data_IF_978558687384
#
_entry.id   IF_978558687384
#
_cell.length_a   1.000
_cell.length_b   1.000
_cell.length_c   1.000
_cell.angle_alpha   90.00
_cell.angle_beta   90.00
_cell.angle_gamma   90.00
#
_symmetry.space_group_name_H-M   'P 1'
#
loop_
_entity.id
_entity.type
_entity.pdbx_description
1 polymer ?
#
# COMPACT_ATOMS: atom_id res chain seq x y z
N UNK A 1 -0.16 28.48 25.79
CA UNK A 1 0.16 27.80 25.13
C UNK A 1 -0.01 26.56 24.79
N UNK A 2 -0.83 26.04 25.92
CA UNK A 2 -0.19 23.94 26.06
C UNK A 2 -1.57 23.33 25.55
N UNK A 3 -2.52 24.14 24.77
CA UNK A 3 -3.70 22.92 25.04
C UNK A 3 -4.25 22.83 23.15
N UNK A 4 -2.54 23.30 22.68
CA UNK A 4 -2.85 22.91 20.94
C UNK A 4 -2.52 22.06 20.20
N UNK A 5 -1.47 21.50 21.13
CA UNK A 5 -0.33 20.32 21.08
C UNK A 5 -0.80 18.99 20.75
N UNK A 6 -1.72 18.84 21.95
CA UNK A 6 -2.15 17.59 22.80
C UNK A 6 -3.03 17.00 21.64
N UNK A 7 -3.90 18.27 20.94
CA UNK A 7 -4.96 17.51 19.70
C UNK A 7 -4.42 16.88 18.78
N UNK A 8 -3.12 17.32 18.50
CA UNK A 8 -2.45 16.00 17.53
C UNK A 8 -1.74 15.19 17.86
N UNK A 9 -1.84 14.91 18.85
CA UNK A 9 -1.01 13.12 19.07
C UNK A 9 -2.48 11.94 19.06
N UNK A 10 -3.70 12.92 19.72
CA UNK A 10 -4.82 11.78 19.66
C UNK A 10 -5.52 11.13 18.51
N UNK A 11 -5.18 11.94 17.41
CA UNK A 11 -5.29 11.41 16.35
C UNK A 11 -5.07 11.05 15.22
N UNK A 12 -3.12 10.70 15.67
CA UNK A 12 -2.55 9.66 15.20
C UNK A 12 -1.98 8.68 15.19
N UNK A 13 -2.82 8.06 17.40
CA UNK A 13 -3.37 6.96 17.52
C UNK A 13 -4.61 6.62 17.45
N UNK A 14 -5.56 6.73 16.59
CA UNK A 14 -6.71 5.89 16.15
C UNK A 14 -6.85 5.39 15.09
N UNK A 15 -5.80 6.06 13.87
CA UNK A 15 -5.41 5.38 13.06
C UNK A 15 -4.51 4.51 13.04
N UNK A 16 -3.35 4.02 13.95
CA UNK A 16 -2.71 2.48 13.90
C UNK A 16 -3.61 1.85 15.18
N UNK A 17 -4.71 2.30 16.15
CA UNK A 17 -5.31 1.52 17.09
C UNK A 17 -6.36 0.32 16.43
N UNK A 18 -6.97 1.44 15.31
CA UNK A 18 -7.99 1.09 14.50
C UNK A 18 -7.74 -0.56 13.53
N UNK A 19 -6.34 0.03 13.30
CA UNK A 19 -6.01 -1.30 12.59
C UNK A 19 -5.19 -2.46 13.49
N UNK A 20 -4.85 -2.45 14.75
CA UNK A 20 -4.75 -3.53 15.65
C UNK A 20 -5.65 -3.93 15.89
N UNK A 21 -6.68 -3.40 16.11
CA UNK A 21 -8.04 -4.31 16.77
C UNK A 21 -8.75 -5.00 15.97
N UNK A 22 -8.67 -4.50 14.05
CA UNK A 22 -9.37 -5.13 13.01
C UNK A 22 -8.91 -6.21 13.03
N UNK A 23 -7.24 -6.23 13.66
CA UNK A 23 -6.78 -7.10 12.84
C UNK A 23 -6.78 -8.18 14.00
N UNK A 24 -7.06 -8.01 15.17
CA UNK A 24 -7.16 -8.96 16.70
C UNK A 24 -8.84 -9.65 16.36
N UNK A 25 -10.00 -8.87 15.71
CA UNK A 25 -10.56 -9.66 15.67
C UNK A 25 -10.53 -10.30 14.42
N UNK A 26 -9.91 -9.90 13.27
CA UNK A 26 -9.78 -10.95 11.96
C UNK A 26 -9.03 -12.06 12.82
N UNK A 27 -7.94 -12.31 13.50
CA UNK A 27 -7.34 -13.41 14.19
C UNK A 27 -7.83 -14.40 14.93
N UNK A 28 -9.03 -13.06 15.86
CA UNK A 28 -9.80 -14.57 16.91
C UNK A 28 -11.08 -14.87 15.72
N UNK A 29 -11.30 -14.53 14.86
CA UNK A 29 -12.42 -14.99 13.79
C UNK A 29 -12.09 -15.98 13.61
N UNK A 30 -10.72 -16.12 13.00
CA UNK A 30 -9.87 -17.04 12.01
C UNK A 30 -9.26 -18.40 12.99
N UNK A 31 -9.06 -18.10 14.12
CA UNK A 31 -8.67 -18.82 15.22
C UNK A 31 -9.85 -19.85 15.95
N UNK A 32 -11.27 -19.33 16.09
CA UNK A 32 -12.00 -20.02 16.11
C UNK A 32 -12.63 -20.72 14.94
N UNK A 33 -12.69 -20.11 13.90
CA UNK A 33 -12.75 -21.35 12.68
C UNK A 33 -11.85 -22.34 12.10
N UNK A 34 -10.32 -22.06 13.27
CA UNK A 34 -9.86 -22.97 12.85
C UNK A 34 -9.78 -24.20 14.38
N UNK A 35 -10.56 -23.98 15.03
CA UNK A 35 -10.57 -24.28 16.25
C UNK A 35 -12.23 -25.32 15.78
N UNK A 36 -13.14 -24.89 14.92
CA UNK A 36 -14.39 -25.28 14.76
C UNK A 36 -14.00 -26.43 13.21
N UNK A 37 -13.09 -26.36 12.82
CA UNK A 37 -12.37 -27.40 11.50
C UNK A 37 -11.71 -28.39 12.44
N UNK A 38 -11.33 -28.44 13.41
CA UNK A 38 -10.65 -29.89 14.24
C UNK A 38 -9.23 -29.51 14.53
N UNK A 39 -8.42 -28.31 14.44
CA UNK A 39 -7.48 -27.95 15.20
C UNK A 39 -8.12 -27.84 16.96
N UNK A 40 -6.96 -29.55 17.35
CA UNK A 40 -7.76 -29.73 18.87
C UNK A 40 -6.97 -28.56 19.86
N UNK A 41 -5.79 -28.08 19.68
CA UNK A 41 -5.02 -27.24 20.10
C UNK A 41 -5.09 -25.40 20.15
N UNK A 42 -5.73 -24.66 21.14
CA UNK A 42 -6.17 -22.93 20.92
C UNK A 42 -4.76 -22.67 20.06
N UNK A 43 -3.56 -22.60 20.71
CA UNK A 43 -2.29 -22.11 20.67
C UNK A 43 -2.08 -22.52 19.29
N UNK A 44 -2.19 -23.66 18.34
CA UNK A 44 -1.51 -24.22 17.44
C UNK A 44 -2.98 -23.19 16.16
N UNK A 45 -4.22 -23.37 16.45
CA UNK A 45 -5.13 -22.60 15.93
C UNK A 45 -4.89 -21.01 15.62
N UNK A 46 -4.57 -20.43 16.73
CA UNK A 46 -4.05 -19.21 17.02
C UNK A 46 -2.56 -18.86 15.89
N UNK A 47 -1.55 -19.67 15.79
CA UNK A 47 -0.31 -19.67 15.40
C UNK A 47 -0.71 -19.68 13.89
N UNK A 48 -1.60 -20.62 13.06
CA UNK A 48 -2.29 -20.31 12.26
C UNK A 48 -3.02 -19.44 11.19
N UNK A 49 -3.68 -19.05 12.72
CA UNK A 49 -5.02 -17.09 11.80
C UNK A 49 -3.92 -16.28 11.86
N UNK A 50 -2.67 -16.03 12.81
CA UNK A 50 -1.63 -15.48 12.57
C UNK A 50 -0.48 -15.42 11.20
N UNK A 51 -0.51 -16.39 11.11
CA UNK A 51 0.36 -16.92 9.68
C UNK A 51 -0.49 -16.76 8.61
N UNK A 52 -1.85 -17.30 8.45
CA UNK A 52 -2.82 -16.52 7.48
C UNK A 52 -2.71 -14.98 7.03
N UNK A 53 -2.92 -14.08 8.25
CA UNK A 53 -3.29 -12.69 8.37
C UNK A 53 -2.37 -12.10 7.86
N UNK A 54 -0.85 -12.52 8.26
CA UNK A 54 0.75 -12.10 7.83
C UNK A 54 0.71 -12.42 6.41
N UNK A 55 0.41 -13.25 5.82
CA UNK A 55 0.19 -13.85 4.61
C UNK A 55 -0.49 -12.90 3.46
N UNK A 56 -1.61 -12.92 4.07
CA UNK A 56 -2.55 -11.59 3.38
C UNK A 56 -1.71 -10.13 2.78
N UNK A 57 -1.70 -9.61 4.24
CA UNK A 57 -1.06 -8.60 4.42
C UNK A 57 0.06 -8.28 4.02
N UNK A 58 0.93 -9.15 3.89
CA UNK A 58 2.21 -9.38 2.96
C UNK A 58 1.92 -8.90 1.16
N UNK A 59 1.17 -9.90 0.90
CA UNK A 59 0.63 -9.25 -0.25
C UNK A 59 -0.12 -8.43 -0.95
N UNK A 60 -0.91 -7.60 0.82
CA UNK A 60 -1.17 -6.39 -0.32
C UNK A 60 -0.31 -5.13 0.24
N UNK A 61 0.87 -5.30 0.84
CA UNK A 61 2.13 -4.63 1.44
C UNK A 61 2.62 -4.43 0.00
N UNK A 62 2.71 -5.16 -0.88
CA UNK A 62 3.74 -5.64 -2.12
C UNK A 62 2.88 -5.22 -3.15
N UNK A 63 1.42 -5.04 -3.07
CA UNK A 63 0.34 -4.46 -4.21
C UNK A 63 0.68 -2.95 -3.88
N UNK A 64 0.83 -2.66 -2.89
CA UNK A 64 0.57 -1.08 -2.81
C UNK A 64 1.68 -0.43 -2.66
N UNK A 65 3.44 -1.49 -2.59
CA UNK A 65 4.65 -0.71 -3.08
C UNK A 65 4.77 -0.77 -4.40
N UNK A 66 4.05 -1.70 -4.85
CA UNK A 66 4.34 -1.29 -6.75
C UNK A 66 3.62 -0.82 -7.42
N UNK A 67 2.75 -0.33 -6.38
CA UNK A 67 1.02 0.78 -6.94
C UNK A 67 2.13 2.21 -6.39
N UNK A 68 2.75 2.66 -5.85
CA UNK A 68 3.32 3.85 -5.49
C UNK A 68 4.22 4.18 -6.58
N UNK A 69 4.78 2.92 -6.79
CA UNK A 69 6.39 3.38 -7.86
C UNK A 69 5.38 3.37 -9.05
N UNK A 70 4.68 2.88 -9.79
CA UNK A 70 4.03 3.26 -11.05
C UNK A 70 3.00 4.19 -11.24
N UNK A 71 2.36 4.68 -9.95
CA UNK A 71 2.11 6.03 -9.70
C UNK A 71 3.04 7.11 -10.15
N UNK A 72 4.39 7.26 -9.13
CA UNK A 72 5.60 8.06 -10.26
C UNK A 72 5.39 7.78 -11.09
N UNK A 73 5.79 6.49 -11.63
CA UNK A 73 6.38 6.79 -13.29
C UNK A 73 5.39 7.18 -14.04
N UNK A 74 3.58 7.16 -13.70
CA UNK A 74 2.62 7.93 -14.14
C UNK A 74 2.52 9.22 -14.30
N UNK A 75 2.97 9.53 -13.33
CA UNK A 75 2.50 11.18 -13.11
C UNK A 75 4.25 11.54 -13.39
N UNK A 76 5.15 10.97 -13.78
CA UNK A 76 6.43 11.40 -14.21
C UNK A 76 6.07 11.51 -15.59
N UNK A 77 5.58 10.32 -16.30
CA UNK A 77 5.42 10.05 -18.02
C UNK A 77 3.90 11.65 -18.03
N UNK A 78 3.02 11.41 -17.47
CA UNK A 78 2.37 12.92 -17.56
C UNK A 78 2.94 14.26 -17.67
N UNK A 79 3.53 14.40 -16.89
CA UNK A 79 4.77 15.56 -16.41
C UNK A 79 5.31 16.08 -17.81
N UNK A 80 6.45 14.87 -18.42
CA UNK A 80 6.87 14.54 -19.31
C UNK A 80 6.43 14.88 -20.86
N UNK A 81 4.61 14.56 -21.32
CA UNK A 81 3.92 14.23 -22.00
C UNK A 81 3.57 16.04 -21.83
N UNK A 82 3.34 16.61 -20.83
CA UNK A 82 2.58 18.04 -20.93
C UNK A 82 3.74 19.21 -21.30
N UNK A 83 4.89 18.80 -20.84
CA UNK A 83 6.10 19.47 -20.87
C UNK A 83 6.48 19.47 -22.53
N UNK A 84 6.08 18.29 -23.41
CA UNK A 84 6.26 18.13 -24.57
C UNK A 84 5.59 18.48 -25.55
N UNK A 85 4.36 18.80 -24.77
CA UNK A 85 3.25 19.79 -25.86
C UNK A 85 3.50 21.13 -25.12
N UNK A 86 4.15 21.69 -24.40
CA UNK A 86 4.79 23.12 -24.17
C UNK A 86 6.45 22.98 -24.65
N UNK A 87 7.24 22.28 -25.14
CA UNK A 87 8.06 22.31 -26.11
C UNK A 87 7.59 23.09 -28.06
N UNK A 88 7.43 24.08 -28.15
CA UNK A 88 7.53 24.83 -28.81
C UNK A 88 8.27 24.09 -30.30
N UNK A 89 7.15 23.33 -30.83
CA UNK A 89 8.18 22.75 -32.59
C UNK A 89 9.09 23.54 -32.55
N UNK A 90 10.66 22.57 -32.24
CA UNK A 90 11.76 22.94 -33.05
C UNK A 90 11.39 22.77 -34.37
N UNK A 91 11.29 24.21 -35.15
CA UNK A 91 11.69 24.15 -36.42
C UNK A 91 12.49 23.07 -37.17
N UNK A 92 12.08 21.90 -37.49
CA UNK A 92 13.24 21.29 -38.14
C UNK A 92 14.46 21.13 -37.65
N UNK A 93 14.57 20.78 -36.96
CA UNK A 93 16.05 19.93 -36.19
C UNK A 93 16.01 18.97 -37.32
N UNK A 94 16.96 19.06 -38.60
CA UNK A 94 17.56 18.62 -39.70
C UNK A 94 17.46 16.89 -39.80
N UNK A 95 16.85 16.30 -40.69
CA UNK A 95 16.58 14.88 -40.57
C UNK A 95 18.25 14.51 -40.63
N UNK A 96 18.58 13.61 -40.00
CA UNK A 96 19.25 12.68 -39.53
C UNK A 96 19.15 11.14 -40.36
N UNK A 97 19.28 10.55 -41.07
CA UNK A 97 19.29 9.38 -41.72
C UNK A 97 18.22 9.02 -42.72
N UNK A 98 19.17 8.64 -44.08
CA UNK A 98 18.02 7.94 -44.74
C UNK A 98 19.03 8.43 -46.59
N UNK A 99 19.70 7.41 -46.77
CA UNK A 99 20.12 6.94 -48.03
C UNK A 99 20.28 7.81 -49.00
N UNK A 100 21.48 8.20 -49.66
CA UNK A 100 22.23 7.20 -50.98
C UNK A 100 23.66 7.19 -50.95
#
# INVERSE_FOLDING_TARGET
LTKREQYHSNVLMQSVSMLEQATRTRIEGLTQYFLNHGVADQAAAAHRAIAAVGNVVQKQAYILAFSDTFYLLGVALIVALVATLFLKKPGQLAGGGGAH
#
